data_IF_559197159298
#
_entry.id   IF_559197159298
#
_cell.length_a   1.000
_cell.length_b   1.000
_cell.length_c   1.000
_cell.angle_alpha   90.00
_cell.angle_beta   90.00
_cell.angle_gamma   90.00
#
_symmetry.space_group_name_H-M   'P 1'
#
loop_
_entity.id
_entity.type
_entity.pdbx_description
1 polymer ?
#
# COMPACT_ATOMS: atom_id res chain seq x y z
N UNK A 1 -37.30 7.71 -43.57
CA UNK A 1 -35.97 7.08 -43.63
C UNK A 1 -34.88 7.82 -43.65
N UNK A 2 -34.37 8.20 -42.39
CA UNK A 2 -32.98 8.14 -42.21
C UNK A 2 -32.95 8.77 -40.71
N UNK A 3 -33.31 7.97 -39.32
CA UNK A 3 -33.38 8.77 -38.47
C UNK A 3 -32.53 7.90 -37.17
N UNK A 4 -32.89 6.53 -37.66
CA UNK A 4 -32.71 5.47 -36.84
C UNK A 4 -31.16 4.53 -36.79
N UNK A 5 -30.30 5.41 -37.56
CA UNK A 5 -29.48 4.74 -37.81
C UNK A 5 -27.75 5.22 -36.58
N UNK A 6 -28.15 6.02 -36.32
CA UNK A 6 -26.94 6.53 -35.35
C UNK A 6 -27.28 6.38 -33.68
N UNK A 7 -28.38 5.79 -33.70
CA UNK A 7 -28.54 5.43 -31.74
C UNK A 7 -27.63 4.34 -31.53
N UNK A 8 -27.68 2.94 -32.60
CA UNK A 8 -26.63 1.82 -32.42
C UNK A 8 -25.43 1.97 -32.62
N UNK A 9 -24.58 2.45 -33.10
CA UNK A 9 -22.99 2.86 -33.32
C UNK A 9 -22.37 2.98 -31.72
N UNK A 10 -23.06 4.04 -31.15
CA UNK A 10 -22.36 4.58 -29.93
C UNK A 10 -22.32 2.95 -28.48
N UNK A 11 -23.05 1.83 -28.83
CA UNK A 11 -22.97 1.11 -27.66
C UNK A 11 -22.03 -0.32 -27.75
N UNK A 12 -21.26 0.15 -29.13
CA UNK A 12 -20.03 -1.11 -29.07
C UNK A 12 -18.74 -0.52 -28.89
N UNK A 13 -18.41 0.21 -28.10
CA UNK A 13 -16.97 0.84 -27.14
C UNK A 13 -17.33 0.42 -26.10
N UNK A 14 -18.15 -0.62 -25.37
CA UNK A 14 -17.69 -1.21 -24.72
C UNK A 14 -15.96 -1.35 -24.35
N UNK A 15 -14.84 -0.68 -24.22
CA UNK A 15 -13.65 -0.81 -24.32
C UNK A 15 -13.75 -1.77 -23.00
N UNK A 16 -13.45 -2.95 -23.29
CA UNK A 16 -12.47 -4.11 -22.42
C UNK A 16 -11.12 -3.64 -21.54
N UNK A 17 -11.19 -2.32 -20.95
CA UNK A 17 -10.36 -1.80 -20.54
C UNK A 17 -10.02 -3.05 -19.00
N UNK A 18 -9.39 -4.16 -19.43
CA UNK A 18 -8.63 -4.29 -17.91
C UNK A 18 -7.62 -3.75 -17.36
N UNK A 19 -9.21 -3.11 -16.71
CA UNK A 19 -8.03 -2.44 -15.08
C UNK A 19 -7.66 -3.53 -14.25
N UNK A 20 -6.18 -3.66 -14.67
CA UNK A 20 -5.31 -4.03 -13.65
C UNK A 20 -5.82 -3.21 -12.18
N UNK A 21 -6.73 -3.69 -11.37
CA UNK A 21 -7.14 -3.01 -10.06
C UNK A 21 -6.10 -3.09 -9.12
N UNK A 22 -5.44 -2.01 -8.70
CA UNK A 22 -4.38 -2.17 -8.24
C UNK A 22 -4.39 -2.87 -6.38
N UNK A 23 -3.97 -3.56 -6.04
CA UNK A 23 -4.16 -4.41 -5.41
C UNK A 23 -3.14 -5.32 -4.48
N UNK A 24 -3.02 -4.80 -3.01
CA UNK A 24 -1.92 -5.19 -2.29
C UNK A 24 -1.36 -6.37 -2.64
N UNK A 25 -2.08 -7.82 -3.18
CA UNK A 25 -1.78 -8.94 -3.90
C UNK A 25 -1.57 -8.79 -5.45
N UNK A 26 -1.16 -7.80 -6.06
CA UNK A 26 -0.93 -7.53 -7.17
C UNK A 26 0.59 -8.16 -7.66
N UNK A 27 1.16 -8.95 -8.44
CA UNK A 27 2.63 -8.92 -8.75
C UNK A 27 3.37 -8.01 -8.97
N UNK A 28 3.63 -7.37 -7.90
CA UNK A 28 4.46 -6.35 -8.06
C UNK A 28 5.08 -6.43 -6.45
N UNK A 29 6.71 -5.66 -6.80
CA UNK A 29 7.16 -5.37 -5.74
C UNK A 29 6.55 -4.98 -4.57
N UNK A 30 6.41 -4.82 -3.51
CA UNK A 30 7.12 -6.06 -2.33
C UNK A 30 6.50 -6.08 -1.36
N UNK A 31 6.90 -7.26 -0.30
CA UNK A 31 6.87 -7.50 1.07
C UNK A 31 7.46 -8.00 1.97
N UNK A 32 7.75 -7.92 3.43
CA UNK A 32 8.43 -8.49 4.34
C UNK A 32 7.13 -9.83 5.22
N UNK A 33 7.31 -10.14 5.39
CA UNK A 33 7.34 -11.35 6.36
C UNK A 33 7.58 -11.06 7.90
N UNK A 34 6.67 -12.00 8.36
CA UNK A 34 7.26 -11.74 10.05
C UNK A 34 8.23 -10.77 10.93
N UNK A 35 8.39 -9.52 10.37
CA UNK A 35 9.04 -8.22 10.79
C UNK A 35 7.79 -7.44 12.03
N UNK A 36 8.40 -6.92 13.28
CA UNK A 36 8.04 -6.17 14.04
C UNK A 36 8.20 -4.92 13.52
N UNK A 37 6.73 -4.50 13.43
CA UNK A 37 6.65 -2.48 13.90
C UNK A 37 7.13 -2.65 15.20
N UNK A 38 8.63 -1.43 15.16
CA UNK A 38 9.19 -1.14 16.19
C UNK A 38 9.24 0.68 16.14
N UNK A 39 8.89 1.02 15.59
CA UNK A 39 8.80 2.66 15.96
C UNK A 39 7.07 2.76 14.48
N UNK A 40 7.09 3.90 14.96
CA UNK A 40 6.02 4.77 14.74
C UNK A 40 5.70 6.61 14.37
N UNK A 41 6.14 6.76 13.10
CA UNK A 41 6.55 8.19 13.04
C UNK A 41 5.32 8.86 12.32
N UNK A 42 4.76 10.16 12.72
CA UNK A 42 3.97 10.94 12.35
C UNK A 42 4.10 12.23 12.12
N UNK A 43 3.51 13.24 10.97
CA UNK A 43 3.82 14.42 10.61
C UNK A 43 2.65 15.16 9.57
N UNK A 44 3.42 16.19 8.68
CA UNK A 44 2.72 16.66 7.62
C UNK A 44 3.57 16.89 6.20
N UNK A 45 3.32 16.50 5.57
CA UNK A 45 3.93 17.13 4.26
C UNK A 45 3.19 17.32 3.07
N UNK A 46 2.98 18.81 2.42
CA UNK A 46 2.07 19.70 1.94
C UNK A 46 0.98 19.81 2.51
N UNK A 47 0.97 20.02 3.55
CA UNK A 47 -0.67 19.98 4.67
C UNK A 47 -1.38 18.78 4.30
N UNK A 48 -0.55 17.87 4.43
CA UNK A 48 -1.01 16.52 3.91
C UNK A 48 -0.94 14.96 5.36
N UNK A 49 -1.70 15.24 5.76
CA UNK A 49 -0.92 13.91 7.33
C UNK A 49 -0.12 12.79 6.68
N UNK A 50 0.75 12.17 7.40
CA UNK A 50 1.32 11.12 6.94
C UNK A 50 1.75 10.14 8.36
N UNK A 51 1.56 9.13 8.37
CA UNK A 51 2.57 8.09 8.83
C UNK A 51 3.24 7.65 8.67
N UNK A 52 4.65 7.04 8.97
CA UNK A 52 5.43 5.93 8.83
C UNK A 52 5.89 5.09 9.81
N UNK A 53 6.30 3.79 9.23
CA UNK A 53 6.46 2.79 10.35
C UNK A 53 7.85 2.12 9.92
N UNK A 54 8.39 1.89 11.18
CA UNK A 54 9.69 1.07 10.81
C UNK A 54 9.62 -0.31 11.30
N UNK A 55 9.83 -1.16 10.29
CA UNK A 55 9.51 -2.88 10.62
C UNK A 55 10.59 -3.30 10.53
N UNK A 56 11.15 -4.31 11.34
CA UNK A 56 12.96 -5.16 11.29
C UNK A 56 12.25 -6.49 11.55
N UNK A 57 13.44 -7.44 11.04
CA UNK A 57 13.30 -9.22 11.52
C UNK A 57 15.11 -8.83 11.34
N UNK A 58 15.59 -10.11 11.53
CA UNK A 58 16.49 -10.25 10.95
C UNK A 58 17.19 -10.10 9.67
N UNK A 59 18.55 -9.35 9.27
CA UNK A 59 18.63 -8.47 8.24
C UNK A 59 17.34 -7.40 7.09
N UNK A 60 16.59 -7.49 7.64
CA UNK A 60 15.43 -6.78 7.20
C UNK A 60 15.26 -5.21 7.81
N UNK A 61 15.28 -4.22 7.42
CA UNK A 61 14.87 -2.83 8.28
C UNK A 61 13.84 -2.46 7.13
N UNK A 62 12.75 -2.37 7.14
CA UNK A 62 11.98 -1.26 6.12
C UNK A 62 11.57 -0.30 7.25
N UNK A 63 11.39 0.87 6.22
CA UNK A 63 10.95 2.00 6.11
C UNK A 63 9.95 1.93 5.70
N UNK A 64 8.59 2.77 5.62
CA UNK A 64 7.70 2.82 4.75
C UNK A 64 6.61 3.57 5.37
N UNK A 65 6.14 4.47 4.35
CA UNK A 65 4.98 5.81 4.90
C UNK A 65 3.76 5.52 4.57
N UNK A 66 2.44 6.27 4.69
CA UNK A 66 1.57 6.68 3.76
C UNK A 66 1.37 7.92 4.00
N UNK A 67 0.96 8.74 2.93
CA UNK A 67 0.02 10.06 3.31
C UNK A 67 -1.16 10.42 2.72
N UNK A 68 -2.26 10.91 3.56
CA UNK A 68 -3.50 10.89 3.31
C UNK A 68 -3.89 11.94 1.98
N UNK A 69 -4.31 11.74 0.88
CA UNK A 69 -4.91 12.23 -0.48
C UNK A 69 -3.50 12.37 -1.53
N UNK A 70 -2.58 11.68 -1.29
CA UNK A 70 -1.56 11.22 -2.40
C UNK A 70 -1.00 9.40 -2.31
N UNK A 71 -0.42 8.78 -3.90
CA UNK A 71 -1.14 7.85 -4.45
C UNK A 71 -1.89 7.04 -4.34
N UNK A 72 -2.15 6.08 -4.66
CA UNK A 72 -3.39 5.11 -5.01
C UNK A 72 -4.02 4.32 -3.35
N UNK A 73 -2.95 4.27 -2.69
CA UNK A 73 -2.99 3.74 -1.31
C UNK A 73 -3.38 4.50 -0.31
N UNK A 74 -3.62 6.26 -0.64
CA UNK A 74 -4.69 7.01 0.38
C UNK A 74 -5.71 6.75 0.55
N UNK A 75 -6.71 6.11 -0.39
CA UNK A 75 -7.96 5.56 0.61
C UNK A 75 -8.24 4.85 1.73
N UNK A 76 -7.23 3.73 2.10
CA UNK A 76 -6.66 3.09 3.28
C UNK A 76 -6.11 3.79 4.30
N UNK A 77 -5.96 5.08 4.50
CA UNK A 77 -5.14 6.15 5.19
C UNK A 77 -5.63 5.74 7.14
N UNK A 78 -6.95 5.63 6.90
CA UNK A 78 -7.04 5.44 8.67
C UNK A 78 -7.08 4.41 9.17
N UNK A 79 -7.53 3.33 8.17
CA UNK A 79 -7.28 1.94 8.24
C UNK A 79 -5.78 1.52 8.75
N UNK A 80 -4.91 1.73 7.94
CA UNK A 80 -3.23 1.34 7.87
C UNK A 80 -3.42 2.31 9.07
N UNK A 81 -3.61 3.35 9.58
CA UNK A 81 -3.00 3.73 10.66
C UNK A 81 -3.49 3.30 11.64
N UNK A 82 -4.51 3.09 11.72
CA UNK A 82 -4.91 2.26 13.34
C UNK A 82 -4.28 0.70 12.81
N UNK A 83 -4.33 0.26 12.38
CA UNK A 83 -3.28 -1.34 12.16
C UNK A 83 -2.29 -1.30 12.15
N UNK A 84 -1.40 0.26 11.95
CA UNK A 84 -0.18 -0.11 12.40
C UNK A 84 -0.09 0.21 13.85
N UNK A 85 -0.55 1.01 14.42
CA UNK A 85 -0.47 1.24 15.72
C UNK A 85 -1.22 0.10 16.57
N UNK A 86 -2.00 -0.92 16.37
CA UNK A 86 -2.26 -1.78 16.78
C UNK A 86 -0.99 -2.48 16.95
N UNK A 87 -0.96 -2.88 15.57
CA UNK A 87 0.52 -4.22 15.44
C UNK A 87 1.73 -3.56 16.12
N UNK A 88 2.06 -1.85 16.53
CA UNK A 88 2.99 -1.66 16.93
C UNK A 88 2.83 -1.75 18.78
N UNK A 89 1.70 -1.65 19.10
CA UNK A 89 1.66 -1.75 20.81
C UNK A 89 1.31 -3.02 20.89
N UNK A 90 1.31 -4.38 20.04
CA UNK A 90 1.03 -5.30 20.49
C UNK A 90 2.40 -6.60 20.22
N UNK A 91 3.54 -5.69 19.54
CA UNK A 91 4.72 -6.03 19.15
C UNK A 91 4.63 -7.44 18.68
N UNK A 92 4.18 -7.94 17.56
CA UNK A 92 3.41 -9.27 17.05
C UNK A 92 4.20 -9.45 15.86
N UNK A 93 4.71 -10.32 15.43
CA UNK A 93 4.95 -10.55 14.08
C UNK A 93 3.81 -10.61 13.03
N UNK A 94 4.22 -9.42 11.83
CA UNK A 94 3.48 -9.37 10.68
C UNK A 94 3.80 -9.20 9.37
N UNK A 95 3.17 -8.89 8.11
CA UNK A 95 3.42 -8.65 6.78
C UNK A 95 3.05 -7.34 6.83
N UNK A 96 4.09 -6.68 6.28
CA UNK A 96 3.78 -5.43 5.65
C UNK A 96 4.09 -5.71 4.33
N UNK A 97 3.30 -4.87 3.69
CA UNK A 97 3.42 -4.52 1.91
C UNK A 97 3.52 -3.63 1.31
N UNK A 98 4.60 -3.41 0.55
CA UNK A 98 4.84 -1.68 0.12
C UNK A 98 5.11 -1.53 -1.07
N UNK A 99 4.97 -0.32 -1.46
CA UNK A 99 5.51 -0.13 -3.29
C UNK A 99 6.29 0.92 -3.19
N UNK A 100 7.58 0.10 -3.71
CA UNK A 100 8.94 1.17 -4.22
C UNK A 100 8.58 2.34 -4.48
N UNK A 101 8.86 3.40 -4.63
CA UNK A 101 9.57 4.86 -5.44
C UNK A 101 8.39 5.50 -5.37
N UNK A 102 7.58 5.27 -4.85
CA UNK A 102 6.19 6.44 -4.61
C UNK A 102 6.41 7.78 -3.55
N UNK A 103 7.32 8.07 -3.31
CA UNK A 103 7.66 9.08 -2.37
C UNK A 103 8.62 9.82 -3.24
N UNK A 104 8.24 10.77 -3.73
CA UNK A 104 9.14 11.96 -4.80
C UNK A 104 9.61 13.03 -4.17
N UNK A 105 8.83 13.06 -3.53
CA UNK A 105 9.18 14.70 -2.81
C UNK A 105 10.69 15.00 -2.11
N UNK A 106 11.45 15.65 -2.08
CA UNK A 106 13.14 15.13 -2.37
C UNK A 106 13.17 16.00 -0.61
N UNK A 107 12.80 16.47 0.46
CA UNK A 107 12.86 15.89 1.77
C UNK A 107 12.01 14.63 2.26
N UNK A 108 11.09 14.28 1.93
CA UNK A 108 10.26 13.30 2.26
C UNK A 108 10.92 11.96 1.82
N UNK A 109 11.53 11.90 0.72
CA UNK A 109 11.80 11.23 0.15
C UNK A 109 13.13 9.91 1.11
N UNK A 110 13.81 10.96 1.54
CA UNK A 110 15.27 10.89 2.50
C UNK A 110 14.60 9.88 3.78
N UNK A 111 13.17 10.24 3.79
CA UNK A 111 12.77 9.30 5.45
C UNK A 111 12.73 7.78 4.13
N UNK A 112 11.89 7.69 3.19
CA UNK A 112 11.47 6.26 2.51
C UNK A 112 11.35 6.73 0.97
N UNK A 113 11.22 5.87 0.37
CA UNK A 113 10.83 6.09 -1.12
C UNK A 113 9.18 4.84 -1.14
N UNK A 114 9.02 4.32 -0.10
CA UNK A 114 8.27 2.88 -0.17
C UNK A 114 7.08 3.69 0.59
N UNK A 115 5.24 3.75 -0.13
CA UNK A 115 4.63 3.72 0.43
C UNK A 115 4.05 2.47 0.78
N UNK A 116 3.34 2.25 2.10
CA UNK A 116 2.46 1.36 2.70
C UNK A 116 1.00 0.64 1.86
N UNK A 117 1.18 -0.56 1.57
CA UNK A 117 0.24 -1.19 0.37
C UNK A 117 -0.67 -2.33 1.46
N UNK A 118 -0.71 -2.44 2.50
CA UNK A 118 -1.44 -2.97 3.35
C UNK A 118 -0.22 -4.01 4.78
N UNK A 119 -1.15 -4.64 5.61
CA UNK A 119 -0.81 -5.62 6.70
C UNK A 119 -1.44 -6.94 7.00
N UNK A 120 -0.67 -8.03 6.98
CA UNK A 120 -1.34 -9.07 7.73
C UNK A 120 -0.81 -9.60 9.03
N UNK A 121 -1.41 -10.62 9.52
CA UNK A 121 -1.06 -10.95 10.78
C UNK A 121 0.24 -12.48 10.49
N UNK A 122 0.98 -12.85 11.38
CA UNK A 122 1.86 -13.77 11.10
C UNK A 122 1.28 -15.18 12.25
N UNK A 123 1.19 -16.39 11.81
CA UNK A 123 1.23 -17.20 12.92
C UNK A 123 2.49 -18.34 12.91
N UNK A 124 3.44 -18.34 12.35
CA UNK A 124 4.64 -19.06 12.24
C UNK A 124 5.43 -18.66 11.25
N UNK A 125 6.62 -19.01 11.17
CA UNK A 125 7.57 -18.76 10.82
C UNK A 125 7.26 -19.13 8.81
N UNK A 126 7.49 -18.12 8.20
CA UNK A 126 6.67 -18.29 6.69
C UNK A 126 5.41 -18.21 6.59
N UNK A 127 4.62 -18.25 7.35
CA UNK A 127 3.19 -18.27 7.31
C UNK A 127 2.33 -17.05 8.08
N UNK A 128 1.93 -15.60 6.93
CA UNK A 128 1.26 -14.93 7.26
C UNK A 128 0.10 -15.15 6.10
N UNK A 129 -1.03 -14.02 7.11
CA UNK A 129 -2.46 -14.22 6.16
C UNK A 129 -2.28 -13.11 5.25
N UNK A 130 -2.68 -13.52 4.01
CA UNK A 130 -3.13 -12.51 3.13
C UNK A 130 -2.55 -13.30 2.08
N UNK A 131 -2.18 -12.39 0.62
CA UNK A 131 -1.35 -12.79 -0.82
C UNK A 131 -0.24 -12.42 -0.29
N UNK A 132 0.85 -13.16 -1.31
CA UNK A 132 1.95 -12.86 -1.64
C UNK A 132 2.29 -11.53 -2.59
N UNK A 133 2.96 -10.71 -2.38
CA UNK A 133 3.07 -9.90 -3.37
C UNK A 133 4.60 -9.62 -3.55
N UNK A 134 4.98 -10.30 -4.95
CA UNK A 134 6.48 -10.60 -5.42
C UNK A 134 5.98 -10.63 -6.78
N UNK A 135 6.73 -9.98 -7.93
CA UNK A 135 6.80 -10.19 -9.16
C UNK A 135 6.91 -11.43 -9.52
#
# INVERSE_FOLDING_TARGET
MFRFLLVALCFSLSFNASADSEWTGSKKDGMYSEVVIQDIHTGMVDSKPYFCIKAVKTEVNLSACLVSGYSIWSPAFDTFYNQAMYYYSTGQRVRVYYEPNIWKHEEFSKITTNAIAGFSTCFKEDQCFGPERKR
#
